data_IF_264656181082
#
_entry.id   IF_264656181082
#
_cell.length_a   1.000
_cell.length_b   1.000
_cell.length_c   1.000
_cell.angle_alpha   90.00
_cell.angle_beta   90.00
_cell.angle_gamma   90.00
#
_symmetry.space_group_name_H-M   'P 1'
#
loop_
_entity.id
_entity.type
_entity.pdbx_description
1 polymer ?
#
# COMPACT_ATOMS: atom_id res chain seq x y z
N UNK A 1 57.68 49.28 14.43
CA UNK A 1 57.26 48.43 13.12
C UNK A 1 56.14 47.19 13.62
N UNK A 2 56.36 46.29 14.67
CA UNK A 2 55.05 45.89 15.89
C UNK A 2 53.34 45.94 15.84
N UNK A 3 53.56 47.64 15.89
CA UNK A 3 51.95 47.65 15.88
C UNK A 3 51.08 47.81 14.32
N UNK A 4 51.72 48.13 13.62
CA UNK A 4 50.77 47.88 12.51
C UNK A 4 50.82 46.21 11.93
N UNK A 5 51.95 45.66 11.96
CA UNK A 5 51.63 43.96 11.11
C UNK A 5 50.45 43.07 12.89
N UNK A 6 50.34 43.87 13.77
CA UNK A 6 49.45 43.28 15.04
C UNK A 6 47.97 44.21 14.20
N UNK A 7 47.88 45.38 13.66
CA UNK A 7 46.59 45.71 13.02
C UNK A 7 46.12 44.86 12.09
N UNK A 8 47.23 44.50 10.97
CA UNK A 8 46.97 43.76 9.56
C UNK A 8 46.59 41.78 10.06
N UNK A 9 47.24 41.74 11.24
CA UNK A 9 47.11 40.21 11.59
C UNK A 9 45.47 40.02 12.19
N UNK A 10 45.52 40.80 13.26
CA UNK A 10 44.28 40.72 14.18
C UNK A 10 42.74 39.95 13.22
N UNK A 11 42.78 41.40 12.09
CA UNK A 11 41.43 41.01 11.11
C UNK A 11 41.53 39.86 10.41
N UNK A 12 42.64 39.41 9.99
CA UNK A 12 42.80 38.05 8.96
C UNK A 12 42.74 36.88 10.05
N UNK A 13 42.98 36.89 11.24
CA UNK A 13 43.03 35.88 11.97
C UNK A 13 41.51 35.58 12.44
N UNK A 14 40.65 36.64 12.81
CA UNK A 14 39.49 37.21 12.98
C UNK A 14 38.63 36.34 11.84
N UNK A 15 38.79 36.73 10.64
CA UNK A 15 38.15 35.98 9.38
C UNK A 15 38.06 35.04 9.43
N UNK A 16 39.37 34.36 9.48
CA UNK A 16 39.44 32.71 9.28
C UNK A 16 39.01 31.85 10.65
N UNK A 17 38.96 32.32 11.61
CA UNK A 17 38.30 32.34 12.86
C UNK A 17 36.39 32.10 12.59
N UNK A 18 36.07 33.14 11.77
CA UNK A 18 34.37 33.09 11.96
C UNK A 18 34.05 32.39 10.32
N UNK A 19 34.99 31.89 9.65
CA UNK A 19 34.93 30.72 8.90
C UNK A 19 34.77 29.37 9.54
N UNK A 20 35.72 29.06 10.61
CA UNK A 20 35.20 28.00 11.35
C UNK A 20 34.86 27.87 12.18
N UNK A 21 33.73 28.75 12.80
CA UNK A 21 32.53 28.63 13.28
C UNK A 21 31.55 28.81 12.46
N UNK A 22 31.72 29.43 11.24
CA UNK A 22 30.54 29.27 10.38
C UNK A 22 30.46 27.64 9.65
N UNK A 23 31.24 26.94 9.53
CA UNK A 23 31.83 25.51 9.12
C UNK A 23 31.15 24.89 10.19
N UNK A 24 31.05 25.04 11.63
CA UNK A 24 31.07 24.20 12.67
C UNK A 24 29.11 24.33 12.76
N UNK A 25 28.93 25.52 12.35
CA UNK A 25 27.49 25.84 12.35
C UNK A 25 26.95 24.99 11.30
N UNK A 26 27.52 24.90 9.71
CA UNK A 26 26.73 24.48 8.82
C UNK A 26 26.45 23.01 8.91
N UNK A 27 27.68 21.97 9.12
CA UNK A 27 28.00 21.16 9.69
C UNK A 27 26.59 20.44 10.88
N UNK A 28 26.95 21.32 11.95
CA UNK A 28 25.67 21.22 12.95
C UNK A 28 24.09 21.42 12.32
N UNK A 29 24.15 22.33 11.52
CA UNK A 29 22.43 22.00 10.94
C UNK A 29 22.44 21.01 9.99
N UNK A 30 23.12 20.78 9.19
CA UNK A 30 23.01 19.44 8.24
C UNK A 30 23.17 18.23 9.04
N UNK A 31 23.48 17.96 10.71
CA UNK A 31 23.53 16.57 11.52
C UNK A 31 21.94 16.95 12.42
N UNK A 32 21.71 18.54 12.67
CA UNK A 32 20.46 18.73 12.90
C UNK A 32 19.07 18.17 12.30
N UNK A 33 19.20 18.90 10.74
CA UNK A 33 18.09 18.51 9.82
C UNK A 33 18.29 17.00 9.74
N UNK A 34 18.67 16.52 9.57
CA UNK A 34 18.71 14.89 9.46
C UNK A 34 18.53 14.00 10.56
N UNK A 35 18.73 14.80 11.45
CA UNK A 35 17.87 13.78 12.98
C UNK A 35 16.57 14.46 12.96
N UNK A 36 16.17 15.77 13.01
CA UNK A 36 15.05 16.42 12.98
C UNK A 36 14.14 15.07 11.66
N UNK A 37 14.39 15.16 10.46
CA UNK A 37 13.77 14.16 9.08
C UNK A 37 13.30 13.35 9.64
N UNK A 38 14.89 12.74 10.44
CA UNK A 38 14.09 10.67 10.90
C UNK A 38 13.24 10.95 11.99
N UNK A 39 13.09 11.89 12.77
CA UNK A 39 12.49 12.05 14.18
C UNK A 39 11.10 12.35 13.78
N UNK A 40 10.83 13.47 12.73
CA UNK A 40 9.25 13.48 12.08
C UNK A 40 9.08 12.39 11.80
N UNK A 41 9.76 11.93 10.71
CA UNK A 41 9.17 10.21 10.20
C UNK A 41 8.80 9.18 10.86
N UNK A 42 9.79 9.00 11.51
CA UNK A 42 8.81 8.65 12.90
C UNK A 42 7.99 8.11 13.89
N UNK A 43 7.30 9.85 13.92
CA UNK A 43 6.28 9.76 15.07
C UNK A 43 4.78 9.67 13.41
N UNK A 44 4.99 9.57 12.21
CA UNK A 44 4.22 9.17 10.99
C UNK A 44 3.14 8.42 11.03
N UNK A 45 3.79 6.95 11.91
CA UNK A 45 3.87 5.84 11.82
C UNK A 45 2.25 5.68 13.33
N UNK A 46 2.52 6.69 14.44
CA UNK A 46 1.26 6.49 15.24
C UNK A 46 -0.18 6.89 15.15
N UNK A 47 -0.82 6.52 15.98
CA UNK A 47 -2.13 6.25 15.87
C UNK A 47 -3.23 8.16 15.79
N UNK A 48 -3.98 8.08 15.14
CA UNK A 48 -4.67 9.63 14.76
C UNK A 48 -5.10 10.10 15.83
N UNK A 49 -5.55 9.12 17.04
CA UNK A 49 -5.72 9.44 18.29
C UNK A 49 -4.63 9.84 19.80
N UNK A 50 -3.47 9.38 19.01
CA UNK A 50 -2.35 9.59 19.68
C UNK A 50 -2.21 11.34 20.17
N UNK A 51 -2.17 11.39 21.47
CA UNK A 51 -2.44 13.12 22.08
C UNK A 51 -0.93 13.58 21.60
N UNK A 52 -1.29 15.39 21.63
CA UNK A 52 0.33 15.69 20.82
C UNK A 52 1.47 15.77 22.00
N UNK A 53 1.15 15.90 23.41
CA UNK A 53 2.20 15.44 24.19
C UNK A 53 2.75 14.37 23.91
N UNK A 54 2.34 13.22 24.01
CA UNK A 54 3.01 12.05 23.46
C UNK A 54 3.88 11.70 22.05
N UNK A 55 3.23 12.71 21.00
CA UNK A 55 3.74 12.93 20.12
C UNK A 55 5.20 13.40 20.22
N UNK A 56 4.78 14.85 20.94
CA UNK A 56 6.24 15.62 20.75
C UNK A 56 6.83 14.64 21.88
N UNK A 57 7.00 13.81 22.75
CA UNK A 57 7.75 13.53 23.81
C UNK A 57 8.41 12.60 22.80
N UNK A 58 7.51 11.41 21.72
CA UNK A 58 8.52 10.32 20.80
C UNK A 58 9.22 11.15 19.68
N UNK A 59 8.35 12.31 19.03
CA UNK A 59 9.53 12.95 18.41
C UNK A 59 11.10 13.80 18.89
N UNK A 60 10.92 14.23 20.21
CA UNK A 60 11.83 14.77 21.10
C UNK A 60 13.22 12.96 21.44
N UNK A 61 12.65 12.25 21.35
CA UNK A 61 13.45 10.95 22.04
C UNK A 61 13.88 10.18 20.58
N UNK A 62 13.14 10.29 19.39
CA UNK A 62 13.67 9.98 17.88
C UNK A 62 15.19 11.03 17.76
N UNK A 63 14.69 12.41 18.01
CA UNK A 63 15.65 13.33 17.53
C UNK A 63 16.63 13.31 18.36
N UNK A 64 16.76 13.11 19.64
CA UNK A 64 17.97 12.57 20.32
C UNK A 64 18.53 11.50 19.86
N UNK A 65 17.59 10.33 19.75
CA UNK A 65 18.40 8.85 19.28
C UNK A 65 19.10 8.86 17.92
N UNK A 66 18.92 9.97 16.91
CA UNK A 66 19.55 10.31 15.97
C UNK A 66 20.60 11.51 16.47
N UNK A 67 20.99 11.58 17.30
CA UNK A 67 22.41 12.71 17.55
C UNK A 67 21.85 14.22 17.66
N UNK A 68 20.56 14.53 17.53
CA UNK A 68 20.03 16.03 17.27
C UNK A 68 20.39 16.76 18.63
N UNK A 69 21.01 17.79 18.59
CA UNK A 69 21.66 18.80 19.14
C UNK A 69 20.46 20.21 19.49
N UNK A 70 20.13 20.38 21.23
CA UNK A 70 19.00 21.45 21.00
C UNK A 70 17.80 20.25 21.50
N UNK A 71 16.40 21.02 21.34
CA UNK A 71 15.06 20.35 21.61
C UNK A 71 14.35 20.63 20.47
N UNK A 72 13.75 19.60 19.94
CA UNK A 72 13.21 19.50 18.86
C UNK A 72 11.69 19.84 19.56
N UNK A 73 10.74 20.38 18.60
CA UNK A 73 10.02 21.41 18.94
C UNK A 73 8.54 20.74 17.86
N UNK A 74 7.56 20.03 18.58
CA UNK A 74 6.63 19.87 17.10
C UNK A 74 5.54 20.93 17.17
N UNK A 75 5.36 21.42 15.74
CA UNK A 75 4.59 23.18 15.67
C UNK A 75 3.66 22.39 14.95
N UNK A 76 3.15 21.24 14.65
CA UNK A 76 1.63 20.85 13.90
C UNK A 76 1.70 19.36 13.79
N UNK A 77 0.27 19.18 13.65
CA UNK A 77 -0.17 17.71 12.96
C UNK A 77 -1.81 18.18 12.79
N UNK A 78 -1.66 17.60 11.65
CA UNK A 78 -3.21 17.72 11.28
C UNK A 78 -3.34 16.82 10.20
N UNK A 79 -4.63 15.90 10.44
CA UNK A 79 -5.26 14.81 9.67
C UNK A 79 -6.06 14.78 9.06
N UNK A 80 -6.54 15.46 7.80
CA UNK A 80 -7.70 16.16 7.55
C UNK A 80 -8.10 14.43 7.20
N UNK A 81 -10.06 14.99 6.62
CA UNK A 81 -10.61 13.92 6.85
C UNK A 81 -10.85 12.80 5.22
N UNK A 82 -9.72 12.97 4.23
CA UNK A 82 -9.66 12.37 3.24
C UNK A 82 -8.25 11.40 3.66
N UNK A 83 -7.83 11.21 4.81
CA UNK A 83 -6.67 10.64 5.48
C UNK A 83 -5.34 11.33 5.32
N UNK A 84 -4.92 12.79 4.52
CA UNK A 84 -4.12 12.92 4.46
C UNK A 84 -3.49 13.63 5.61
N UNK A 85 -2.71 13.21 6.25
CA UNK A 85 -1.99 14.24 7.21
C UNK A 85 -0.60 14.98 6.66
N UNK A 86 -0.53 15.83 7.71
CA UNK A 86 1.21 16.74 7.63
C UNK A 86 1.34 16.86 8.99
N UNK A 87 2.52 16.80 9.38
CA UNK A 87 3.51 16.74 10.67
C UNK A 87 4.43 18.28 10.68
N UNK A 88 4.77 18.89 11.42
CA UNK A 88 5.79 19.86 10.99
C UNK A 88 6.19 20.34 12.24
N UNK A 89 7.36 20.52 12.39
CA UNK A 89 8.42 20.51 13.71
C UNK A 89 10.12 21.65 13.39
N UNK A 90 10.49 21.80 14.41
CA UNK A 90 11.42 22.98 14.24
C UNK A 90 12.20 22.18 15.80
N UNK A 91 13.65 22.41 15.53
CA UNK A 91 14.99 22.15 16.17
C UNK A 91 15.53 23.77 16.27
N UNK A 92 16.24 24.00 17.73
CA UNK A 92 16.83 25.38 18.19
C UNK A 92 18.20 24.64 18.63
N UNK A 93 19.37 25.11 18.05
CA UNK A 93 20.60 24.57 19.50
C UNK A 93 21.03 26.14 19.47
N UNK A 94 21.56 26.94 20.31
CA UNK A 94 22.45 27.72 20.67
C UNK A 94 23.91 27.30 20.46
N UNK A 95 24.53 27.00 19.30
CA UNK A 95 25.94 26.35 19.28
C UNK A 95 27.29 27.42 19.63
N UNK A 96 27.76 26.94 20.62
CA UNK A 96 29.09 27.26 21.29
C UNK A 96 29.88 28.05 19.92
N UNK A 97 30.65 29.23 20.02
CA UNK A 97 31.19 29.67 19.17
C UNK A 97 33.29 29.54 19.50
N UNK A 98 33.85 29.21 18.70
CA UNK A 98 35.70 29.16 19.77
C UNK A 98 35.60 30.57 19.30
N UNK A 99 35.82 31.21 18.09
CA UNK A 99 36.50 32.61 17.20
C UNK A 99 35.76 33.56 17.17
N UNK A 100 34.38 33.37 17.51
CA UNK A 100 33.65 34.63 17.32
C UNK A 100 33.56 35.09 19.18
N UNK A 101 33.46 34.38 19.67
CA UNK A 101 34.01 35.34 21.27
C UNK A 101 34.98 36.05 21.44
N UNK A 102 36.07 36.34 20.08
CA UNK A 102 36.90 37.22 20.28
C UNK A 102 35.92 39.09 20.38
N UNK A 103 35.72 38.60 19.03
CA UNK A 103 34.28 39.47 19.19
C UNK A 103 32.76 39.72 19.85
N UNK A 104 33.01 38.85 20.94
CA UNK A 104 31.70 39.21 22.16
C UNK A 104 30.52 38.31 21.79
N UNK A 105 30.49 37.27 20.48
CA UNK A 105 29.68 36.92 19.93
C UNK A 105 29.70 35.20 20.48
N UNK A 106 28.93 34.64 21.85
CA UNK A 106 29.62 33.73 22.76
C UNK A 106 28.81 32.00 21.85
N UNK A 107 27.77 32.76 20.70
CA UNK A 107 26.88 31.54 20.31
C UNK A 107 26.36 32.15 19.05
N UNK A 108 26.36 31.08 18.35
CA UNK A 108 25.34 31.24 16.96
C UNK A 108 24.10 30.18 17.00
N UNK A 109 23.09 30.94 16.73
CA UNK A 109 21.81 29.75 17.09
C UNK A 109 21.44 29.26 15.94
N UNK A 110 21.64 27.87 15.61
CA UNK A 110 21.42 27.13 14.52
C UNK A 110 19.92 26.72 14.58
N UNK A 111 19.10 26.98 13.42
CA UNK A 111 17.82 26.16 13.48
C UNK A 111 17.34 25.46 12.52
N UNK A 112 16.77 24.33 12.71
CA UNK A 112 16.41 23.52 11.30
C UNK A 112 14.63 23.27 11.69
N UNK A 113 13.93 23.20 10.16
CA UNK A 113 12.78 22.81 10.12
C UNK A 113 12.28 21.78 9.50
N UNK A 114 11.24 21.06 9.66
CA UNK A 114 11.12 19.66 9.01
C UNK A 114 9.34 19.62 9.00
N UNK A 115 9.25 19.38 7.52
CA UNK A 115 7.88 18.60 7.81
C UNK A 115 7.79 17.91 6.90
N UNK A 116 6.30 17.13 7.00
CA UNK A 116 6.33 15.44 6.16
C UNK A 116 5.25 16.07 5.87
N UNK A 117 4.62 15.17 4.78
CA UNK A 117 3.26 15.12 4.21
C UNK A 117 2.90 13.69 3.99
N UNK A 118 1.89 12.93 4.14
CA UNK A 118 1.65 11.39 4.78
C UNK A 118 0.32 11.70 3.43
N UNK A 119 0.15 11.12 2.45
CA UNK A 119 -0.71 10.63 1.57
C UNK A 119 -2.03 10.06 2.13
N UNK A 120 -2.72 9.86 1.75
CA UNK A 120 -4.16 8.75 2.26
C UNK A 120 -3.64 7.10 1.34
N UNK A 121 -3.78 6.19 2.16
CA UNK A 121 -3.23 4.84 1.67
C UNK A 121 -4.33 4.00 1.60
N UNK A 122 -4.41 2.90 1.34
CA UNK A 122 -5.63 1.76 1.09
C UNK A 122 -5.65 1.12 2.73
N UNK A 123 -6.83 1.69 3.56
CA UNK A 123 -7.79 1.50 4.76
C UNK A 123 -8.34 0.12 4.33
N UNK A 124 -9.09 0.13 3.07
CA UNK A 124 -10.08 -1.19 3.01
C UNK A 124 -10.16 -1.28 1.40
N UNK A 125 -10.30 -2.42 1.41
CA UNK A 125 -10.08 -3.09 0.17
C UNK A 125 -11.32 -4.00 0.08
N UNK A 126 -12.27 -3.83 -1.15
CA UNK A 126 -13.49 -4.82 -1.49
C UNK A 126 -13.24 -5.13 -2.83
N UNK A 127 -13.50 -6.73 -2.53
CA UNK A 127 -13.54 -7.46 -3.35
C UNK A 127 -14.83 -8.25 -4.28
N UNK A 128 -15.47 -7.73 -5.63
CA UNK A 128 -16.63 -8.55 -6.17
C UNK A 128 -15.99 -9.16 -6.87
N UNK A 129 -16.51 -10.67 -7.04
CA UNK A 129 -15.88 -11.42 -8.08
C UNK A 129 -17.44 -11.09 -9.38
N UNK A 130 -16.72 -11.40 -11.00
CA UNK A 130 -17.58 -10.95 -11.81
C UNK A 130 -18.08 -12.48 -12.49
N UNK A 131 -16.71 -13.29 -12.45
CA UNK A 131 -16.44 -14.07 -13.86
C UNK A 131 -15.47 -14.90 -12.95
N UNK A 132 -16.26 -16.39 -12.61
CA UNK A 132 -14.90 -17.32 -12.65
C UNK A 132 -15.16 -18.66 -13.61
N UNK A 133 -14.07 -19.41 -14.65
CA UNK A 133 -14.37 -20.15 -15.63
C UNK A 133 -12.97 -21.24 -14.88
N UNK A 134 -12.81 -22.12 -15.90
CA UNK A 134 -12.06 -22.94 -15.92
C UNK A 134 -12.11 -24.76 -15.44
N UNK A 135 -11.56 -25.61 -15.80
CA UNK A 135 -11.64 -26.90 -15.66
C UNK A 135 -11.29 -27.33 -14.29
N UNK A 136 -10.27 -26.55 -13.53
CA UNK A 136 -9.56 -26.95 -12.47
C UNK A 136 -9.94 -26.09 -11.40
N UNK A 137 -10.51 -26.98 -10.30
CA UNK A 137 -10.98 -26.15 -8.74
C UNK A 137 -9.77 -24.86 -8.57
N UNK A 138 -9.81 -24.16 -7.89
CA UNK A 138 -9.23 -23.15 -7.84
C UNK A 138 -9.54 -22.31 -6.52
N UNK A 139 -8.54 -22.37 -5.46
CA UNK A 139 -8.72 -20.88 -4.52
C UNK A 139 -7.67 -19.95 -4.83
N UNK A 140 -8.57 -18.70 -4.62
CA UNK A 140 -7.62 -17.20 -4.35
C UNK A 140 -8.11 -16.90 -3.16
N UNK A 141 -6.66 -16.05 -2.28
CA UNK A 141 -6.96 -15.80 -0.92
C UNK A 141 -5.83 -15.33 -1.16
N UNK A 142 -6.46 -13.98 -0.09
CA UNK A 142 -6.08 -12.72 -0.08
C UNK A 142 -5.37 -13.01 1.63
N UNK A 143 -3.81 -12.78 1.50
CA UNK A 143 -3.45 -12.73 3.07
C UNK A 143 -2.70 -11.26 3.41
N UNK A 144 -2.64 -11.29 4.54
CA UNK A 144 -2.53 -10.06 5.42
C UNK A 144 -1.58 -10.05 6.30
N UNK A 145 -0.59 -10.00 6.30
CA UNK A 145 0.99 -9.85 7.52
C UNK A 145 0.75 -8.19 8.40
N UNK A 146 0.28 -8.21 9.69
CA UNK A 146 -0.37 -7.64 10.37
C UNK A 146 1.17 -6.61 10.93
N UNK A 147 1.14 -5.12 11.33
CA UNK A 147 2.17 -4.72 12.17
C UNK A 147 2.79 -5.36 12.73
N UNK A 148 4.41 -5.46 13.26
CA UNK A 148 5.23 -6.60 13.69
C UNK A 148 4.94 -7.61 13.94
N UNK A 149 4.09 -8.33 12.81
CA UNK A 149 3.97 -9.53 12.79
C UNK A 149 5.05 -10.12 11.79
N UNK A 150 5.30 -11.56 11.77
CA UNK A 150 6.09 -12.30 10.47
C UNK A 150 5.18 -12.83 9.80
N UNK A 151 4.05 -13.13 10.40
CA UNK A 151 3.27 -15.04 9.83
C UNK A 151 2.14 -13.81 9.14
N UNK A 152 1.83 -13.79 7.64
CA UNK A 152 0.63 -13.92 7.13
C UNK A 152 -0.54 -14.65 7.44
N UNK A 153 -1.95 -14.18 7.37
CA UNK A 153 -2.46 -14.60 7.46
C UNK A 153 -4.31 -14.31 7.05
N UNK A 154 -4.76 -15.41 6.32
CA UNK A 154 -5.80 -15.25 5.06
C UNK A 154 -6.93 -14.10 6.11
N UNK A 155 -7.32 -13.58 5.24
CA UNK A 155 -8.20 -12.22 4.94
C UNK A 155 -9.49 -12.56 4.11
N UNK A 156 -9.14 -13.13 3.04
CA UNK A 156 -10.57 -13.26 2.59
C UNK A 156 -10.13 -14.91 1.28
N UNK A 157 -10.91 -15.74 1.43
CA UNK A 157 -10.79 -16.90 0.12
C UNK A 157 -12.24 -16.75 -0.79
N UNK A 158 -11.59 -17.04 -1.74
CA UNK A 158 -12.63 -17.36 -3.19
C UNK A 158 -12.25 -18.55 -3.33
N UNK A 159 -12.77 -19.58 -3.55
CA UNK A 159 -13.19 -20.58 -4.22
C UNK A 159 -14.03 -21.22 -5.24
N UNK A 160 -13.65 -21.87 -6.49
CA UNK A 160 -14.33 -22.05 -7.46
C UNK A 160 -13.85 -23.85 -7.58
N UNK A 161 -15.19 -24.03 -8.31
CA UNK A 161 -15.36 -25.57 -7.96
C UNK A 161 -16.27 -25.98 -9.46
N UNK A 162 -15.35 -26.40 -10.27
CA UNK A 162 -16.01 -26.91 -11.70
C UNK A 162 -16.94 -27.86 -11.50
N UNK A 163 -17.84 -27.65 -12.13
CA UNK A 163 -19.11 -28.55 -12.28
C UNK A 163 -19.51 -29.91 -13.43
N UNK A 164 -18.13 -29.80 -14.10
CA UNK A 164 -18.21 -31.08 -14.68
C UNK A 164 -18.43 -31.22 -16.82
N UNK A 165 -18.63 -29.73 -16.62
CA UNK A 165 -19.42 -29.64 -17.68
C UNK A 165 -18.67 -28.16 -18.73
N UNK A 166 -19.15 -28.56 -20.18
CA UNK A 166 -18.38 -26.98 -21.00
C UNK A 166 -17.39 -27.44 -21.10
N UNK A 167 -17.56 -27.62 -22.63
CA UNK A 167 -15.79 -27.70 -23.47
C UNK A 167 -15.88 -26.59 -24.89
N UNK A 168 -14.99 -26.22 -24.82
CA UNK A 168 -13.88 -25.88 -23.72
C UNK A 168 -13.10 -24.97 -23.01
N UNK A 169 -14.49 -24.79 -22.30
CA UNK A 169 -14.04 -23.75 -20.62
C UNK A 169 -15.17 -24.39 -20.06
N UNK A 170 -14.70 -24.39 -18.82
CA UNK A 170 -15.28 -25.03 -17.62
C UNK A 170 -15.89 -23.65 -17.25
N UNK A 171 -17.33 -24.39 -16.10
CA UNK A 171 -18.38 -23.18 -15.37
C UNK A 171 -18.06 -23.74 -14.40
N UNK A 172 -18.85 -22.89 -13.20
CA UNK A 172 -18.81 -23.39 -12.09
C UNK A 172 -19.55 -22.70 -11.00
N UNK A 173 -19.49 -23.13 -9.50
CA UNK A 173 -19.58 -22.70 -8.34
C UNK A 173 -18.51 -21.55 -7.58
N UNK A 174 -18.65 -20.14 -7.53
CA UNK A 174 -17.80 -19.54 -6.79
C UNK A 174 -18.61 -19.26 -5.42
N UNK A 175 -17.76 -19.58 -4.67
CA UNK A 175 -18.03 -18.88 -3.51
C UNK A 175 -16.80 -18.25 -2.29
N UNK A 176 -17.58 -17.13 -2.60
CA UNK A 176 -16.57 -15.38 -1.80
C UNK A 176 -16.59 -16.01 -0.13
N UNK A 177 -15.62 -16.04 0.60
CA UNK A 177 -15.72 -15.33 2.58
C UNK A 177 -14.58 -14.68 2.77
N UNK A 178 -14.88 -14.20 3.76
CA UNK A 178 -14.40 -12.98 4.72
C UNK A 178 -13.85 -13.99 5.81
N UNK A 179 -12.58 -13.87 6.02
CA UNK A 179 -12.27 -14.28 7.37
C UNK A 179 -11.35 -13.61 8.94
N UNK A 180 -11.51 -14.06 9.57
CA UNK A 180 -11.42 -13.11 10.88
C UNK A 180 -11.52 -13.99 11.68
N UNK A 181 -9.88 -14.10 12.13
CA UNK A 181 -9.55 -15.27 13.08
C UNK A 181 -9.89 -16.95 12.29
N UNK A 182 -10.62 -17.61 13.05
CA UNK A 182 -10.96 -18.91 12.66
C UNK A 182 -12.31 -19.03 11.70
N UNK A 183 -13.21 -17.72 11.84
CA UNK A 183 -14.28 -17.67 11.85
C UNK A 183 -14.39 -17.41 9.83
N UNK A 184 -15.00 -18.03 8.68
CA UNK A 184 -14.92 -17.58 7.85
C UNK A 184 -16.48 -17.46 7.26
N UNK A 185 -16.74 -16.28 6.69
CA UNK A 185 -18.24 -15.89 6.49
C UNK A 185 -18.58 -15.61 5.15
N UNK A 186 -19.31 -16.42 4.34
CA UNK A 186 -20.05 -16.23 3.41
C UNK A 186 -20.07 -14.90 2.65
N UNK A 187 -19.87 -14.55 1.59
CA UNK A 187 -20.25 -12.73 1.57
C UNK A 187 -20.97 -12.73 -0.28
N UNK A 188 -20.49 -13.38 -0.90
CA UNK A 188 -20.85 -13.61 -2.32
C UNK A 188 -20.96 -15.27 -2.91
N UNK A 189 -21.69 -15.66 -3.89
CA UNK A 189 -21.93 -16.73 -4.00
C UNK A 189 -22.61 -16.89 -5.57
N UNK A 190 -21.51 -17.54 -6.34
CA UNK A 190 -21.80 -17.55 -8.13
C UNK A 190 -22.17 -18.55 -8.30
N UNK A 191 -23.38 -18.98 -8.80
CA UNK A 191 -23.36 -20.12 -9.89
C UNK A 191 -23.42 -19.90 -11.10
N UNK A 192 -22.69 -20.40 -11.93
CA UNK A 192 -22.79 -20.51 -13.26
C UNK A 192 -23.16 -22.49 -13.53
N UNK A 193 -24.52 -22.17 -14.57
CA UNK A 193 -24.90 -23.20 -14.72
C UNK A 193 -24.68 -23.06 -16.93
N UNK A 194 -24.38 -24.53 -16.78
CA UNK A 194 -23.94 -24.16 -18.54
C UNK A 194 -25.23 -25.80 -19.25
N UNK A 195 -25.06 -25.39 -20.09
CA UNK A 195 -25.94 -25.92 -21.30
C UNK A 195 -26.48 -25.98 -22.40
N UNK A 196 -27.31 -26.65 -22.98
CA UNK A 196 -28.28 -26.12 -24.69
C UNK A 196 -28.91 -24.69 -24.18
N UNK A 197 -29.07 -23.82 -25.42
CA UNK A 197 -30.00 -22.95 -25.23
C UNK A 197 -31.71 -23.37 -24.85
N UNK A 198 -31.99 -24.15 -25.16
CA UNK A 198 -33.10 -24.61 -24.90
C UNK A 198 -33.07 -25.36 -23.34
N UNK A 199 -31.85 -25.77 -22.53
CA UNK A 199 -32.68 -26.73 -21.88
C UNK A 199 -31.90 -25.31 -20.71
N UNK A 200 -31.14 -23.96 -20.92
CA UNK A 200 -31.34 -23.27 -20.26
C UNK A 200 -32.30 -21.96 -19.83
N UNK A 201 -32.92 -21.91 -21.01
CA UNK A 201 -34.35 -21.71 -20.62
C UNK A 201 -35.65 -22.25 -20.27
N UNK A 202 -35.35 -23.54 -20.11
CA UNK A 202 -36.20 -24.17 -19.02
C UNK A 202 -35.78 -24.25 -17.93
N UNK A 203 -34.63 -24.42 -16.87
CA UNK A 203 -34.00 -24.70 -15.97
C UNK A 203 -33.78 -23.05 -15.43
N UNK A 204 -33.69 -22.21 -15.94
CA UNK A 204 -33.40 -20.78 -15.43
C UNK A 204 -34.59 -20.33 -15.22
N UNK A 205 -34.86 -19.54 -14.36
CA UNK A 205 -36.05 -18.23 -14.08
C UNK A 205 -35.69 -17.52 -15.19
N UNK A 206 -37.07 -17.10 -15.37
CA UNK A 206 -37.24 -16.08 -16.77
C UNK A 206 -37.07 -14.76 -16.79
N UNK A 207 -36.24 -14.48 -17.78
CA UNK A 207 -35.41 -13.21 -17.86
C UNK A 207 -33.98 -13.20 -17.51
N UNK A 208 -33.76 -14.67 -17.14
CA UNK A 208 -32.09 -14.93 -17.10
C UNK A 208 -31.26 -14.47 -18.36
N UNK A 209 -30.13 -13.93 -18.15
CA UNK A 209 -29.10 -13.55 -19.27
C UNK A 209 -28.28 -15.36 -19.43
N UNK A 210 -28.44 -15.45 -20.75
CA UNK A 210 -27.78 -16.61 -21.21
C UNK A 210 -26.47 -15.50 -21.93
N UNK A 211 -25.70 -15.97 -21.85
CA UNK A 211 -24.23 -15.86 -22.64
C UNK A 211 -23.69 -16.98 -23.33
N UNK A 212 -23.12 -16.67 -24.26
CA UNK A 212 -22.17 -17.35 -25.12
C UNK A 212 -20.70 -17.48 -25.09
N UNK A 213 -19.71 -17.75 -24.84
CA UNK A 213 -18.45 -17.77 -25.05
C UNK A 213 -17.74 -17.51 -26.03
N UNK A 214 -16.48 -17.69 -26.61
CA UNK A 214 -15.72 -17.89 -27.49
C UNK A 214 -15.66 -18.89 -28.40
N UNK A 215 -16.34 -19.77 -27.77
CA UNK A 215 -15.95 -21.19 -27.73
C UNK A 215 -17.26 -21.96 -28.59
N UNK A 216 -18.63 -21.23 -28.30
CA UNK A 216 -20.11 -21.34 -28.16
C UNK A 216 -20.64 -22.07 -26.98
N UNK A 217 -20.07 -22.47 -25.48
CA UNK A 217 -20.52 -22.70 -24.98
C UNK A 217 -21.52 -21.79 -24.15
N UNK A 218 -22.81 -22.36 -23.99
CA UNK A 218 -23.94 -21.54 -23.08
C UNK A 218 -23.66 -21.43 -22.01
N UNK A 219 -24.20 -20.69 -21.26
CA UNK A 219 -23.91 -20.30 -19.89
C UNK A 219 -24.84 -18.85 -19.43
N UNK A 220 -25.27 -19.61 -17.89
CA UNK A 220 -25.72 -18.36 -17.46
C UNK A 220 -25.16 -17.99 -15.61
N UNK A 221 -24.78 -17.14 -15.16
CA UNK A 221 -24.54 -16.72 -13.79
C UNK A 221 -24.79 -16.37 -13.27
N UNK A 222 -25.62 -16.83 -11.62
CA UNK A 222 -26.41 -15.67 -11.23
C UNK A 222 -25.39 -15.68 -9.62
N UNK A 223 -25.43 -14.13 -9.31
CA UNK A 223 -24.93 -14.04 -7.81
C UNK A 223 -25.85 -13.99 -6.57
N UNK A 224 -25.43 -14.39 -5.82
CA UNK A 224 -26.43 -14.31 -4.41
C UNK A 224 -25.42 -13.77 -3.44
N UNK A 225 -24.97 -12.36 -2.88
CA UNK A 225 -25.08 -11.67 -1.70
C UNK A 225 -25.36 -12.31 -0.76
N UNK A 226 -24.45 -12.32 0.44
CA UNK A 226 -24.94 -12.23 2.02
C UNK A 226 -24.35 -11.23 2.79
N UNK A 227 -25.13 -10.25 3.67
CA UNK A 227 -26.44 -10.21 3.17
C UNK A 227 -26.66 -9.71 1.62
N UNK A 228 -28.17 -10.02 1.43
CA UNK A 228 -28.49 -9.69 0.35
C UNK A 228 -28.26 -8.68 -1.10
N UNK A 229 -28.12 -7.09 -0.07
CA UNK A 229 -27.40 -5.86 -0.37
C UNK A 229 -26.09 -5.80 -0.33
N UNK A 230 -25.10 -6.65 -0.28
CA UNK A 230 -23.67 -6.82 0.46
C UNK A 230 -23.37 -6.22 -0.86
N UNK A 231 -21.59 -5.61 -0.45
CA UNK A 231 -20.79 -5.19 -2.10
C UNK A 231 -19.96 -6.33 -2.62
N UNK A 232 -20.06 -7.50 -2.06
CA UNK A 232 -18.85 -8.37 -1.93
C UNK A 232 -18.11 -8.49 -0.76
N UNK A 233 -16.71 -9.36 -0.52
CA UNK A 233 -16.25 -9.24 0.55
C UNK A 233 -15.44 -7.77 0.92
N UNK A 234 -15.80 -7.25 1.94
CA UNK A 234 -15.10 -5.56 2.46
C UNK A 234 -14.39 -6.48 3.11
N UNK A 235 -12.75 -6.09 3.06
CA UNK A 235 -11.72 -6.08 4.57
C UNK A 235 -11.09 -5.20 4.88
N UNK A 236 -11.07 -4.92 5.72
CA UNK A 236 -10.28 -4.02 6.49
C UNK A 236 -8.99 -4.44 6.59
N UNK A 237 -7.83 -3.94 5.97
CA UNK A 237 -6.54 -3.65 5.61
C UNK A 237 -5.55 -2.72 6.44
N UNK A 238 -6.14 -1.98 7.34
CA UNK A 238 -5.64 -0.63 7.71
C UNK A 238 -4.56 -1.04 8.91
N UNK A 239 -4.82 -2.38 9.66
CA UNK A 239 -3.64 -2.63 10.36
C UNK A 239 -2.65 -3.72 9.33
N UNK A 240 -2.75 -3.73 8.25
CA UNK A 240 -1.87 -4.49 7.57
C UNK A 240 -0.12 -3.65 7.05
N UNK A 241 0.35 -4.98 7.32
CA UNK A 241 2.47 -4.16 6.69
C UNK A 241 2.20 -4.57 5.28
N UNK A 242 1.96 -5.76 5.46
CA UNK A 242 1.81 -5.89 3.76
C UNK A 242 0.84 -7.14 3.27
N UNK A 243 0.13 -6.89 2.09
CA UNK A 243 -0.68 -7.65 1.49
C UNK A 243 -0.18 -8.54 0.41
N UNK A 244 -0.91 -9.84 -0.09
CA UNK A 244 -0.91 -10.38 -1.09
C UNK A 244 -1.63 -11.59 -1.66
N UNK A 245 -2.02 -11.62 -2.66
CA UNK A 245 -2.85 -12.22 -3.33
C UNK A 245 -2.13 -13.78 -3.46
N UNK A 246 -3.10 -14.63 -3.29
CA UNK A 246 -2.55 -16.18 -3.87
C UNK A 246 -3.54 -17.12 -4.58
N UNK A 247 -3.30 -17.29 -5.70
CA UNK A 247 -4.29 -18.44 -6.50
C UNK A 247 -3.54 -19.84 -6.26
N UNK A 248 -4.35 -20.73 -5.79
CA UNK A 248 -3.74 -22.45 -5.35
C UNK A 248 -4.62 -22.70 -6.67
N UNK A 249 -3.83 -23.59 -7.66
CA UNK A 249 -4.24 -24.70 -9.23
C UNK A 249 -4.02 -25.73 -8.84
N UNK A 250 -4.67 -26.91 -7.79
CA UNK A 250 -3.68 -28.19 -7.65
C UNK A 250 -3.24 -28.47 -8.85
N UNK A 251 -3.78 -28.93 -9.98
CA UNK A 251 -4.32 -29.22 -11.45
C UNK A 251 -3.00 -28.34 -12.62
N UNK A 252 -2.90 -26.84 -12.43
CA UNK A 252 -1.76 -25.70 -12.91
C UNK A 252 -0.63 -26.00 -12.60
N UNK A 253 0.06 -25.45 -13.70
CA UNK A 253 1.37 -25.03 -14.00
C UNK A 253 1.99 -23.57 -13.90
N UNK A 254 2.39 -22.87 -13.13
CA UNK A 254 2.59 -23.47 -11.59
C UNK A 254 1.39 -23.79 -10.93
N UNK A 255 1.35 -24.34 -9.88
CA UNK A 255 0.00 -24.53 -9.26
C UNK A 255 -0.27 -23.74 -7.93
N UNK A 256 0.61 -22.56 -7.94
CA UNK A 256 0.86 -21.74 -7.33
C UNK A 256 1.31 -20.21 -7.59
N UNK A 257 -0.11 -19.15 -7.74
CA UNK A 257 0.58 -17.86 -8.38
C UNK A 257 0.23 -16.99 -7.12
N UNK A 258 1.25 -16.24 -7.19
CA UNK A 258 1.04 -14.93 -5.95
C UNK A 258 1.40 -13.49 -6.06
N UNK A 259 0.66 -12.79 -6.18
CA UNK A 259 1.35 -10.76 -6.47
C UNK A 259 2.26 -10.35 -6.09
N UNK A 260 3.11 -11.16 -5.25
CA UNK A 260 4.18 -10.72 -4.64
C UNK A 260 5.45 -11.61 -5.11
N UNK A 261 5.68 -12.24 -5.86
CA UNK A 261 6.01 -12.93 -6.54
C UNK A 261 6.41 -12.67 -7.82
N UNK A 262 7.62 -12.20 -8.39
CA UNK A 262 7.86 -11.80 -9.23
C UNK A 262 8.28 -13.03 -10.50
N UNK A 263 7.82 -14.36 -10.50
CA UNK A 263 7.61 -15.45 -11.15
C UNK A 263 6.33 -15.85 -11.74
N UNK A 264 5.52 -15.93 -10.98
CA UNK A 264 3.95 -16.05 -11.14
C UNK A 264 2.98 -14.90 -10.78
N UNK A 265 3.54 -13.64 -10.64
CA UNK A 265 2.62 -12.27 -10.94
C UNK A 265 2.17 -12.18 -12.63
N UNK A 266 2.99 -12.33 -13.21
CA UNK A 266 2.79 -12.69 -14.60
C UNK A 266 1.76 -12.90 -15.45
N UNK A 267 0.77 -13.83 -14.29
CA UNK A 267 -0.64 -13.96 -15.06
C UNK A 267 -1.79 -12.59 -14.03
N UNK A 268 -1.62 -11.84 -13.00
CA UNK A 268 -2.40 -10.64 -12.84
C UNK A 268 -2.17 -9.75 -14.18
N UNK A 269 -4.04 -9.13 -14.23
CA UNK A 269 -4.29 -8.62 -15.06
C UNK A 269 -4.89 -7.09 -14.25
N UNK A 270 -4.13 -5.74 -14.91
CA UNK A 270 -5.04 -5.09 -13.70
C UNK A 270 -5.27 -3.82 -15.03
N UNK A 271 -6.50 -3.34 -15.23
CA UNK A 271 -6.97 -2.23 -15.96
C UNK A 271 -8.29 -1.33 -15.31
N UNK A 272 -8.19 -0.95 -16.87
CA UNK A 272 -9.19 0.94 -16.44
C UNK A 272 -10.33 -0.18 -16.61
N UNK A 273 -10.81 -1.21 -17.84
CA UNK A 273 -11.95 -1.71 -17.81
C UNK A 273 -11.94 -3.31 -17.69
N UNK A 274 -13.49 -3.91 -17.36
CA UNK A 274 -13.56 -5.35 -17.42
C UNK A 274 -12.83 -5.89 -19.17
N UNK A 275 -12.65 -4.86 -20.44
CA UNK A 275 -12.18 -5.70 -21.69
C UNK A 275 -10.87 -5.08 -21.19
N UNK A 276 -10.03 -4.11 -20.93
CA UNK A 276 -9.08 -3.66 -20.91
C UNK A 276 -8.37 -3.42 -20.01
N UNK A 277 -7.30 -4.78 -19.54
CA UNK A 277 -6.90 -5.30 -18.58
C UNK A 277 -5.37 -5.47 -19.32
N UNK A 278 -3.71 -5.03 -19.04
CA UNK A 278 -3.09 -5.77 -19.64
C UNK A 278 -2.80 -6.46 -18.34
N UNK A 279 -1.66 -7.55 -19.14
CA UNK A 279 -0.95 -8.38 -18.01
C UNK A 279 0.19 -7.88 -17.43
N UNK A 280 0.40 -8.15 -15.93
CA UNK A 280 1.40 -7.58 -15.69
C UNK A 280 2.68 -8.28 -16.23
N UNK A 281 3.59 -7.40 -16.34
CA UNK A 281 5.26 -7.52 -17.06
C UNK A 281 5.54 -9.23 -15.88
N UNK A 282 6.28 -9.69 -17.00
CA UNK A 282 7.37 -11.03 -16.22
C UNK A 282 8.45 -10.51 -15.50
N UNK A 283 8.74 -10.44 -14.36
CA UNK A 283 9.89 -10.12 -13.49
C UNK A 283 9.21 -9.10 -12.47
N UNK A 284 8.07 -8.94 -12.42
CA UNK A 284 7.66 -7.48 -11.60
C UNK A 284 6.87 -8.14 -10.42
N UNK A 285 6.55 -7.37 -9.07
CA UNK A 285 5.62 -7.71 -8.01
C UNK A 285 4.25 -6.45 -8.15
N UNK A 286 3.69 -7.26 -7.63
CA UNK A 286 1.87 -6.40 -7.93
C UNK A 286 2.01 -6.03 -6.24
N UNK A 287 1.90 -5.13 -5.93
CA UNK A 287 1.61 -4.46 -4.22
C UNK A 287 0.28 -4.01 -4.34
N UNK A 288 -0.34 -4.74 -3.80
CA UNK A 288 -2.21 -4.53 -3.21
C UNK A 288 -2.34 -3.64 -3.24
N UNK A 289 -1.48 -2.63 -2.05
CA UNK A 289 -2.16 -1.56 -1.57
C UNK A 289 -2.04 -0.72 -2.77
N UNK A 290 -1.33 -0.58 -3.37
CA UNK A 290 -1.69 0.81 -4.81
C UNK A 290 -2.43 0.01 -5.88
N UNK A 291 -2.22 -1.28 -6.17
CA UNK A 291 -3.32 -2.02 -6.93
C UNK A 291 -5.02 -1.79 -6.90
N UNK A 292 -5.34 -1.90 -5.82
CA UNK A 292 -6.74 -1.19 -5.49
C UNK A 292 -6.78 0.50 -5.19
N UNK A 293 -7.48 0.90 -6.28
CA UNK A 293 -7.87 2.48 -6.52
C UNK A 293 -8.75 2.78 -5.48
N UNK A 294 -8.48 3.67 -4.83
CA UNK A 294 -9.22 4.76 -3.98
C UNK A 294 -10.35 5.25 -4.40
N UNK A 295 -11.56 4.84 -3.56
CA UNK A 295 -13.15 5.32 -4.27
C UNK A 295 -13.33 5.02 -5.56
N UNK A 296 -12.39 4.24 -6.40
CA UNK A 296 -12.95 3.82 -7.79
C UNK A 296 -12.90 2.59 -8.21
N UNK A 297 -13.62 1.47 -8.75
CA UNK A 297 -13.88 0.78 -9.36
C UNK A 297 -12.25 0.16 -10.58
N UNK A 298 -11.61 -0.58 -9.65
CA UNK A 298 -10.44 -1.21 -10.45
C UNK A 298 -10.81 -2.55 -10.56
N UNK A 299 -10.45 -2.91 -11.98
CA UNK A 299 -10.67 -4.14 -12.63
C UNK A 299 -9.59 -5.39 -12.83
N UNK A 300 -9.52 -6.51 -12.00
CA UNK A 300 -8.74 -7.28 -12.33
C UNK A 300 -9.36 -8.62 -12.61
N UNK A 301 -8.11 -9.24 -13.21
CA UNK A 301 -8.36 -11.07 -13.79
C UNK A 301 -7.05 -11.88 -13.62
N UNK A 302 -7.01 -12.97 -13.19
CA UNK A 302 -6.11 -13.89 -13.31
C UNK A 302 -5.91 -15.25 -13.77
N UNK A 303 -5.37 -14.99 -14.87
CA UNK A 303 -4.54 -16.28 -15.86
C UNK A 303 -4.16 -18.11 -14.78
N UNK A 304 -4.85 -18.81 -14.77
CA UNK A 304 -5.03 -19.89 -13.78
C UNK A 304 -3.53 -21.13 -13.62
N UNK A 305 -2.64 -20.74 -14.76
CA UNK A 305 -1.59 -21.24 -15.28
C UNK A 305 -1.68 -22.44 -17.00
N UNK A 306 -3.08 -22.31 -17.60
CA UNK A 306 -3.55 -23.00 -18.41
C UNK A 306 -3.24 -22.41 -19.72
N UNK A 307 -2.39 -21.36 -19.74
CA UNK A 307 -1.60 -20.58 -20.54
C UNK A 307 -0.48 -20.00 -20.65
N UNK A 308 0.25 -19.78 -21.65
CA UNK A 308 1.83 -19.35 -21.90
C UNK A 308 1.43 -17.84 -21.61
N UNK A 309 2.13 -17.28 -20.68
CA UNK A 309 2.22 -16.14 -20.87
C UNK A 309 3.77 -15.33 -21.24
N UNK A 310 3.40 -13.74 -22.59
CA UNK A 310 2.21 -13.25 -21.96
C UNK A 310 0.94 -13.31 -22.85
N UNK A 311 -0.72 -13.66 -22.23
CA UNK A 311 -1.14 -13.95 -22.88
C UNK A 311 -2.78 -12.84 -22.83
N UNK A 312 -4.04 -12.61 -23.88
CA UNK A 312 -4.55 -11.80 -24.03
C UNK A 312 -5.90 -11.81 -22.75
N UNK A 313 -6.49 -10.64 -22.06
CA UNK A 313 -6.87 -11.16 -20.75
C UNK A 313 -8.45 -11.93 -21.20
N UNK A 314 -8.89 -11.81 -22.31
CA UNK A 314 -9.81 -13.03 -22.88
C UNK A 314 -9.73 -14.62 -22.29
N UNK A 315 -8.13 -14.53 -21.92
CA UNK A 315 -7.94 -16.16 -21.22
C UNK A 315 -7.80 -16.26 -19.94
N UNK A 316 -7.89 -14.99 -19.47
CA UNK A 316 -7.91 -15.18 -17.53
C UNK A 316 -9.25 -16.37 -17.49
N UNK A 317 -9.30 -16.69 -16.21
CA UNK A 317 -10.33 -17.29 -15.57
C UNK A 317 -10.89 -17.05 -14.75
N UNK A 318 -10.25 -15.52 -13.82
CA UNK A 318 -10.73 -15.28 -12.38
C UNK A 318 -10.60 -13.86 -13.13
N UNK A 319 -12.05 -13.39 -12.96
CA UNK A 319 -12.17 -11.55 -12.80
C UNK A 319 -13.44 -11.18 -11.82
N UNK A 320 -12.62 -10.35 -11.67
CA UNK A 320 -13.36 -9.30 -9.95
C UNK A 320 -13.03 -8.00 -10.35
N UNK A 321 -13.66 -7.09 -9.54
CA UNK A 321 -13.67 -5.83 -9.65
C UNK A 321 -12.99 -5.65 -7.78
N UNK A 322 -11.87 -4.38 -7.86
CA UNK A 322 -11.90 -3.79 -6.11
C UNK A 322 -12.12 -2.58 -5.86
N UNK A 323 -12.26 -2.27 -5.13
CA UNK A 323 -12.64 -0.76 -4.61
C UNK A 323 -11.50 -0.56 -4.04
N UNK A 324 -11.08 0.50 -3.22
CA UNK A 324 -10.80 0.68 -2.16
C UNK A 324 -10.96 2.12 -1.46
N UNK A 325 -11.12 2.16 -0.04
CA UNK A 325 -11.50 3.10 0.94
C UNK A 325 -10.12 3.29 1.35
N UNK A 326 -9.02 4.39 1.07
CA UNK A 326 -8.15 5.09 1.32
C UNK A 326 -8.50 6.70 2.64
N UNK A 327 -7.63 6.35 3.45
CA UNK A 327 -7.58 7.16 5.06
C UNK A 327 -5.70 7.10 5.20
N UNK A 328 -5.75 7.64 6.64
CA UNK A 328 -4.70 7.71 7.20
C UNK A 328 -4.39 6.49 7.37
N UNK A 329 -2.94 6.30 7.11
CA UNK A 329 -2.31 4.27 7.58
C UNK A 329 -0.81 4.37 8.37
N UNK A 330 -0.63 3.41 9.35
CA UNK A 330 0.57 3.56 9.95
C UNK A 330 1.69 2.83 9.58
N UNK A 331 1.65 2.34 8.26
CA UNK A 331 2.89 1.87 7.31
C UNK A 331 3.62 3.12 7.11
N UNK A 332 4.99 2.59 7.69
CA UNK A 332 6.64 3.95 7.13
C UNK A 332 5.92 4.70 5.73
N UNK A 333 6.50 5.99 5.62
CA UNK A 333 6.26 6.56 4.26
C UNK A 333 7.43 6.42 3.29
N UNK A 334 7.17 5.73 2.17
CA UNK A 334 7.84 5.86 1.04
C UNK A 334 9.14 6.79 0.76
N UNK A 335 8.27 7.98 0.97
CA UNK A 335 9.08 9.16 0.89
C UNK A 335 8.63 10.35 0.69
N UNK A 336 8.37 11.23 1.47
CA UNK A 336 8.30 12.91 0.68
C UNK A 336 8.63 13.97 1.94
N UNK A 337 9.70 14.24 2.58
CA UNK A 337 9.73 15.16 2.99
C UNK A 337 9.56 16.56 2.22
N UNK A 338 9.03 17.47 2.85
CA UNK A 338 8.87 18.47 1.90
C UNK A 338 9.69 19.92 2.96
N UNK A 339 10.85 19.99 2.35
CA UNK A 339 11.31 21.48 3.04
C UNK A 339 10.71 22.10 2.90
#
# INVERSE_FOLDING_TARGET
MMPVMMMITVPLLLAVGFSVDYTSAVTTRGDMQNALDAAILSITTMDTTTSFADRQATLQQAYLANSGQGTATLTGVNVAADGTATFSAKATYPMPTDFMQIARIKTVTVGVGSSVRKTPALTQADFKVTKVSGYWAKTMTLYGTKFGETTAKPLMTISYTYNGYGDPKGYGTTTVSTINGSTSTVVQKQVCTTGTQKSLQKSLPAGSVIQTDQYGTKYSCADTFYPANGSGAVIDVSQMDKLYLEMKVPSGNPTTLRSDDAATSNRLYIGTSATNMPEVATGQTVDIFTAVPCGQTGYQAWEDGGNPVPANVSNADFFYTTTGKCDFNRRPSETMLTQ
#
